data_IF_370657921388
#
_entry.id   IF_370657921388
#
_cell.length_a   1.000
_cell.length_b   1.000
_cell.length_c   1.000
_cell.angle_alpha   90.00
_cell.angle_beta   90.00
_cell.angle_gamma   90.00
#
_symmetry.space_group_name_H-M   'P 1'
#
loop_
_entity.id
_entity.type
_entity.pdbx_description
1 polymer ?
#
# COMPACT_ATOMS: atom_id res chain seq x y z
N UNK A 1 -50.50 4.39 41.91
CA UNK A 1 -49.96 3.50 40.32
C UNK A 1 -48.45 3.48 40.22
N UNK A 2 -47.67 4.23 41.06
CA UNK A 2 -45.80 3.80 40.72
C UNK A 2 -46.04 2.81 41.60
N UNK A 3 -46.42 2.43 42.83
CA UNK A 3 -46.15 1.11 43.65
C UNK A 3 -46.37 0.12 43.18
N UNK A 4 -47.12 -0.21 42.67
CA UNK A 4 -48.08 -1.54 42.01
C UNK A 4 -47.00 -1.64 40.57
N UNK A 5 -47.02 -0.83 39.44
CA UNK A 5 -46.48 -1.02 38.62
C UNK A 5 -44.72 -1.83 38.94
N UNK A 6 -43.54 -1.06 39.95
CA UNK A 6 -42.32 -1.35 40.52
C UNK A 6 -42.80 -2.86 41.23
N UNK A 7 -43.81 -2.71 42.03
CA UNK A 7 -43.62 -4.76 42.47
C UNK A 7 -44.13 -5.36 41.23
N UNK A 8 -44.57 -5.47 40.88
CA UNK A 8 -44.49 -5.97 39.39
C UNK A 8 -43.45 -6.32 38.42
N UNK A 9 -43.04 -4.97 38.20
CA UNK A 9 -41.34 -5.17 38.06
C UNK A 9 -40.62 -6.39 38.75
N UNK A 10 -40.41 -5.79 39.61
CA UNK A 10 -39.52 -6.69 40.60
C UNK A 10 -40.10 -8.40 40.75
N UNK A 11 -40.91 -8.31 40.33
CA UNK A 11 -41.16 -10.03 40.38
C UNK A 11 -41.54 -10.75 39.50
N UNK A 12 -41.38 -10.05 37.98
CA UNK A 12 -40.91 -10.27 37.13
C UNK A 12 -39.33 -10.51 36.67
N UNK A 13 -38.09 -9.22 37.24
CA UNK A 13 -36.87 -9.56 36.99
C UNK A 13 -36.95 -10.81 38.09
N UNK A 14 -37.35 -10.83 39.32
CA UNK A 14 -36.64 -12.30 40.35
C UNK A 14 -37.71 -13.45 39.98
N UNK A 15 -38.53 -13.47 38.55
CA UNK A 15 -38.71 -14.82 38.02
C UNK A 15 -38.26 -15.16 36.88
N UNK A 16 -37.54 -13.98 36.35
CA UNK A 16 -36.64 -14.32 34.91
C UNK A 16 -34.55 -14.03 35.05
N UNK A 17 -34.99 -14.16 36.58
CA UNK A 17 -33.48 -13.91 36.93
C UNK A 17 -32.52 -15.12 36.52
N UNK A 18 -33.45 -16.57 36.24
CA UNK A 18 -32.59 -17.54 36.70
C UNK A 18 -32.42 -18.08 35.05
N UNK A 19 -33.39 -16.83 34.00
CA UNK A 19 -32.84 -16.82 32.41
C UNK A 19 -31.61 -16.34 32.17
N UNK A 20 -31.06 -15.30 32.77
CA UNK A 20 -30.30 -13.86 32.33
C UNK A 20 -28.63 -14.98 32.06
N UNK A 21 -28.30 -16.00 32.34
CA UNK A 21 -27.20 -16.12 32.14
C UNK A 21 -27.71 -17.13 30.61
N UNK A 22 -28.76 -17.72 30.14
CA UNK A 22 -29.44 -18.15 28.99
C UNK A 22 -29.49 -16.88 28.15
N UNK A 23 -29.75 -16.15 28.56
CA UNK A 23 -30.24 -14.64 27.46
C UNK A 23 -28.21 -14.33 27.40
N UNK A 24 -27.74 -14.60 28.12
CA UNK A 24 -26.04 -13.52 28.25
C UNK A 24 -25.58 -14.75 27.15
N UNK A 25 -25.70 -15.67 27.24
CA UNK A 25 -24.73 -16.90 26.07
C UNK A 25 -25.69 -16.34 24.89
N UNK A 26 -26.89 -16.64 24.40
CA UNK A 26 -28.04 -16.41 23.27
C UNK A 26 -27.41 -15.02 22.68
N UNK A 27 -27.15 -14.07 23.50
CA UNK A 27 -26.56 -12.60 22.87
C UNK A 27 -25.08 -13.03 22.37
N UNK A 28 -24.37 -13.71 23.18
CA UNK A 28 -22.62 -14.06 22.55
C UNK A 28 -22.65 -14.93 21.77
N UNK A 29 -23.71 -15.55 21.21
CA UNK A 29 -23.52 -16.58 19.89
C UNK A 29 -24.35 -15.90 19.03
N UNK A 30 -25.33 -15.06 19.29
CA UNK A 30 -25.95 -14.22 18.25
C UNK A 30 -24.81 -12.62 17.45
N UNK A 31 -24.28 -12.13 18.47
CA UNK A 31 -22.98 -11.31 17.95
C UNK A 31 -21.80 -12.19 17.14
N UNK A 32 -21.23 -13.71 18.12
CA UNK A 32 -20.15 -14.33 17.27
C UNK A 32 -20.82 -14.55 15.44
N UNK A 33 -22.14 -15.09 15.30
CA UNK A 33 -22.92 -15.28 14.11
C UNK A 33 -23.09 -14.10 13.22
N UNK A 34 -23.22 -13.15 13.76
CA UNK A 34 -23.63 -11.28 12.71
C UNK A 34 -21.79 -11.07 12.45
N UNK A 35 -20.89 -11.27 13.58
CA UNK A 35 -19.56 -11.10 12.60
C UNK A 35 -19.35 -12.08 11.74
N UNK A 36 -19.28 -13.46 11.94
CA UNK A 36 -19.07 -13.96 10.86
C UNK A 36 -19.90 -13.78 9.88
N UNK A 37 -20.98 -13.65 9.93
CA UNK A 37 -22.15 -13.44 8.53
C UNK A 37 -21.52 -12.10 7.51
N UNK A 38 -21.12 -11.32 8.49
CA UNK A 38 -20.77 -9.70 8.11
C UNK A 38 -19.19 -9.73 7.66
N UNK A 39 -18.39 -10.87 7.93
CA UNK A 39 -16.77 -10.78 7.35
C UNK A 39 -17.29 -11.67 6.35
N UNK A 40 -18.21 -12.85 6.15
CA UNK A 40 -18.52 -13.47 4.55
C UNK A 40 -19.27 -12.83 3.94
N UNK A 41 -20.27 -11.74 3.98
CA UNK A 41 -20.80 -10.88 3.00
C UNK A 41 -19.96 -9.30 2.84
N UNK A 42 -18.99 -9.55 3.24
CA UNK A 42 -17.98 -8.17 2.76
C UNK A 42 -17.01 -8.77 1.93
N UNK A 43 -16.46 -10.18 2.34
CA UNK A 43 -15.73 -10.83 1.51
C UNK A 43 -16.48 -11.25 -0.13
N UNK A 44 -17.33 -11.51 -0.22
CA UNK A 44 -18.21 -12.12 -1.06
C UNK A 44 -18.29 -11.12 -2.31
N UNK A 45 -18.52 -9.47 -0.86
CA UNK A 45 -18.88 -8.54 -2.29
C UNK A 45 -17.90 -7.76 -2.50
N UNK A 46 -16.45 -7.75 -2.09
CA UNK A 46 -14.73 -7.51 -2.35
C UNK A 46 -14.26 -8.27 -3.19
N UNK A 47 -14.83 -9.57 -3.37
CA UNK A 47 -14.04 -10.71 -3.82
C UNK A 47 -13.09 -10.68 -2.80
N UNK A 48 -12.63 -10.99 -1.77
CA UNK A 48 -11.53 -11.10 -0.86
C UNK A 48 -11.89 -12.83 -0.63
N UNK A 49 -10.35 -12.70 -0.08
CA UNK A 49 -9.83 -14.26 0.40
C UNK A 49 -9.34 -14.70 1.30
N UNK A 50 -9.77 -15.86 2.10
CA UNK A 50 -8.70 -16.15 3.06
C UNK A 50 -7.08 -16.34 2.78
N UNK A 51 -5.86 -15.28 3.21
CA UNK A 51 -4.83 -15.69 2.75
C UNK A 51 -4.02 -16.53 3.54
N UNK A 52 -3.30 -17.51 2.73
CA UNK A 52 -1.79 -17.87 3.11
C UNK A 52 -1.00 -17.16 3.99
N UNK A 53 -0.87 -17.85 5.08
CA UNK A 53 0.52 -17.19 6.26
C UNK A 53 1.61 -18.12 5.76
N UNK A 54 2.80 -17.43 5.66
CA UNK A 54 3.85 -17.78 5.26
C UNK A 54 5.24 -17.29 6.11
N UNK A 55 6.89 -17.71 6.16
CA UNK A 55 7.31 -17.49 6.65
C UNK A 55 7.68 -16.19 6.22
N UNK A 56 7.79 -15.19 5.06
CA UNK A 56 8.37 -14.34 4.89
C UNK A 56 7.85 -13.82 3.37
N UNK A 57 7.63 -12.41 2.74
CA UNK A 57 7.28 -12.09 2.02
C UNK A 57 5.89 -11.76 1.52
N UNK A 58 5.20 -11.01 0.81
CA UNK A 58 3.79 -11.04 0.46
C UNK A 58 3.60 -11.12 -1.08
N UNK A 59 2.90 -11.79 -1.14
CA UNK A 59 2.44 -11.64 -2.78
C UNK A 59 0.98 -12.03 -2.89
N UNK A 60 0.22 -11.48 -3.77
CA UNK A 60 -1.14 -11.49 -4.03
C UNK A 60 -1.13 -11.42 -5.38
N UNK A 61 -2.48 -12.20 -6.26
CA UNK A 61 -2.86 -12.07 -7.14
C UNK A 61 -4.53 -11.38 -7.61
N UNK A 62 -4.48 -10.87 -8.52
CA UNK A 62 -5.57 -10.16 -8.59
C UNK A 62 -6.11 -9.00 -7.42
N UNK A 63 -5.05 -8.39 -6.64
CA UNK A 63 -5.43 -7.08 -5.71
C UNK A 63 -5.95 -5.91 -6.54
N UNK A 64 -7.12 -5.63 -5.16
CA UNK A 64 -8.03 -4.77 -5.38
C UNK A 64 -7.69 -3.72 -4.43
N UNK A 65 -7.80 -2.57 -4.70
CA UNK A 65 -7.67 -1.36 -3.48
C UNK A 65 -9.22 -1.39 -3.10
N UNK A 66 -9.16 -1.14 -2.05
CA UNK A 66 -10.88 -0.64 -1.59
C UNK A 66 -11.43 0.45 -1.03
N UNK A 67 -10.45 1.31 -1.47
CA UNK A 67 -11.31 2.70 -1.43
C UNK A 67 -11.57 3.37 -2.36
N UNK A 68 -10.79 2.61 -3.63
CA UNK A 68 -11.18 3.21 -4.71
C UNK A 68 -12.69 3.10 -5.58
N UNK A 69 -13.37 3.95 -5.87
CA UNK A 69 -14.80 4.07 -5.81
C UNK A 69 -14.78 3.33 -8.02
N UNK A 70 -15.43 2.71 -8.00
CA UNK A 70 -15.79 2.14 -9.53
C UNK A 70 -15.04 1.11 -9.82
N UNK A 71 -14.82 0.73 -11.22
CA UNK A 71 -14.05 -0.10 -11.60
C UNK A 71 -12.13 -0.07 -11.88
N UNK A 72 -12.30 -0.55 -11.00
CA UNK A 72 -10.63 -0.81 -10.15
C UNK A 72 -9.75 -1.98 -10.55
N UNK A 73 -8.61 -1.54 -11.41
CA UNK A 73 -8.22 -2.43 -11.93
C UNK A 73 -7.80 -3.46 -11.12
N UNK A 74 -7.65 -4.51 -11.15
CA UNK A 74 -7.05 -5.51 -10.12
C UNK A 74 -4.99 -5.73 -10.60
N UNK A 75 -4.36 -5.92 -9.63
CA UNK A 75 -3.16 -5.60 -9.86
C UNK A 75 -2.48 -7.13 -9.35
N UNK A 76 -0.62 -7.35 -9.68
CA UNK A 76 -0.22 -8.33 -9.23
C UNK A 76 0.96 -8.04 -8.85
N UNK A 77 1.08 -8.38 -7.14
CA UNK A 77 2.51 -7.60 -6.55
C UNK A 77 3.03 -8.56 -5.44
N UNK A 78 4.29 -8.72 -5.48
CA UNK A 78 5.00 -9.25 -4.20
C UNK A 78 6.15 -9.30 -4.03
N UNK A 79 6.95 -9.46 -3.49
CA UNK A 79 7.86 -9.69 -2.55
C UNK A 79 8.75 -10.73 -2.02
N UNK A 80 9.71 -11.33 -1.65
CA UNK A 80 10.35 -12.71 -0.71
C UNK A 80 10.13 -13.51 -0.69
N UNK A 81 10.02 -14.76 -0.10
CA UNK A 81 9.54 -16.08 -0.36
C UNK A 81 8.32 -16.27 -0.84
N UNK A 82 7.38 -15.41 -0.33
CA UNK A 82 6.16 -15.40 -0.94
C UNK A 82 6.25 -15.23 -2.47
N UNK A 83 6.60 -14.76 -3.13
CA UNK A 83 6.75 -14.12 -4.56
C UNK A 83 7.02 -15.48 -5.37
N UNK A 84 6.72 -15.56 -6.13
CA UNK A 84 7.54 -16.96 -7.32
C UNK A 84 8.90 -16.74 -7.34
N UNK A 85 9.30 -18.10 -7.98
CA UNK A 85 10.86 -17.80 -7.78
C UNK A 85 11.90 -16.54 -8.50
N UNK A 86 11.34 -16.26 -9.38
CA UNK A 86 11.96 -15.30 -10.44
C UNK A 86 12.17 -14.05 -9.57
N UNK A 87 10.91 -13.08 -8.59
CA UNK A 87 10.54 -12.16 -7.89
C UNK A 87 10.74 -12.19 -6.56
N UNK A 88 11.98 -12.72 -6.15
CA UNK A 88 11.67 -13.58 -4.80
C UNK A 88 13.39 -12.58 -3.84
N UNK A 89 13.02 -10.96 -4.35
CA UNK A 89 13.80 -10.07 -3.73
C UNK A 89 13.07 -9.28 -3.10
N UNK A 90 13.62 -9.32 -1.58
CA UNK A 90 12.96 -8.74 -0.56
C UNK A 90 12.94 -7.21 -0.53
N UNK A 91 13.80 -6.72 -1.40
CA UNK A 91 13.54 -5.30 -1.49
C UNK A 91 13.54 -4.70 -2.90
N UNK A 92 12.96 -4.21 -2.84
CA UNK A 92 12.73 -3.55 -4.66
C UNK A 92 12.79 -1.71 -4.73
N UNK A 93 12.73 -1.22 -5.93
CA UNK A 93 12.41 -0.11 -5.30
C UNK A 93 11.21 0.60 -7.04
N UNK A 94 10.06 0.84 -6.41
CA UNK A 94 9.00 1.17 -7.15
C UNK A 94 9.24 2.67 -7.97
N UNK A 95 8.80 2.75 -9.37
CA UNK A 95 9.04 3.77 -10.29
C UNK A 95 7.55 3.65 -11.48
N UNK A 96 8.11 4.86 -12.09
CA UNK A 96 6.53 5.07 -13.20
C UNK A 96 6.45 6.64 -12.75
N UNK A 97 5.08 6.31 -13.74
CA UNK A 97 4.50 7.96 -13.59
C UNK A 97 3.93 8.68 -12.52
N UNK A 98 3.46 10.13 -12.43
CA UNK A 98 2.89 10.59 -11.42
C UNK A 98 1.56 9.98 -12.37
N UNK A 99 0.16 9.96 -10.94
CA UNK A 99 -0.63 9.04 -11.46
C UNK A 99 -0.58 8.06 -11.55
N UNK A 100 0.61 7.05 -11.26
CA UNK A 100 0.58 5.93 -12.45
C UNK A 100 -0.08 4.65 -10.71
N UNK A 101 -0.36 5.18 -10.09
CA UNK A 101 -0.85 4.19 -9.00
C UNK A 101 -0.09 3.75 -7.60
N UNK A 102 1.04 4.22 -8.02
CA UNK A 102 2.50 3.46 -6.97
C UNK A 102 2.14 3.88 -5.39
N UNK A 103 1.52 5.36 -5.09
CA UNK A 103 0.83 4.98 -3.92
C UNK A 103 -0.22 4.48 -3.16
N UNK A 104 -1.46 4.39 -4.33
CA UNK A 104 -2.48 3.25 -4.20
C UNK A 104 -1.99 2.02 -4.35
N UNK A 105 -1.09 1.64 -4.77
CA UNK A 105 -0.53 0.26 -4.52
C UNK A 105 0.29 0.19 -3.32
N UNK A 106 1.11 0.89 -2.73
CA UNK A 106 1.64 0.56 -0.92
C UNK A 106 0.46 1.00 -0.30
N UNK A 107 -0.62 1.65 -0.40
CA UNK A 107 -1.71 1.50 0.61
C UNK A 107 -2.75 0.22 0.01
N UNK A 108 -2.61 -0.72 -0.88
CA UNK A 108 -3.01 -2.11 -1.42
C UNK A 108 -2.18 -3.07 -0.78
N UNK A 109 -0.65 -2.91 -0.31
CA UNK A 109 0.16 -3.94 0.22
C UNK A 109 -0.29 -3.59 1.19
N UNK A 110 -0.22 -2.61 2.19
CA UNK A 110 -0.66 -2.17 3.58
C UNK A 110 -2.15 -2.82 4.13
N UNK A 111 -2.93 -2.66 3.39
CA UNK A 111 -4.61 -3.00 3.38
C UNK A 111 -4.41 -4.33 3.74
N UNK A 112 -3.77 -5.30 2.52
CA UNK A 112 -3.49 -6.61 2.55
C UNK A 112 -3.10 -7.46 3.65
N UNK A 113 -1.61 -7.11 4.10
CA UNK A 113 -0.81 -6.91 5.55
C UNK A 113 -1.70 -6.90 6.33
N UNK A 114 -2.19 -5.98 6.97
CA UNK A 114 -3.28 -5.78 8.13
C UNK A 114 -4.00 -6.50 7.98
N UNK A 115 -5.38 -6.71 7.05
CA UNK A 115 -6.48 -7.67 7.27
C UNK A 115 -5.66 -9.13 7.19
N UNK A 116 -4.74 -9.63 6.96
CA UNK A 116 -4.26 -10.61 7.02
C UNK A 116 -4.05 -10.67 8.23
N UNK A 117 -3.20 -9.90 8.96
CA UNK A 117 -2.70 -10.20 10.49
C UNK A 117 -4.03 -9.44 11.01
N UNK A 118 -5.14 -9.26 10.73
CA UNK A 118 -6.46 -9.16 11.58
C UNK A 118 -7.27 -10.57 11.62
N UNK A 119 -6.64 -11.77 10.75
CA UNK A 119 -7.69 -13.11 10.12
C UNK A 119 -8.76 -12.97 9.18
N UNK A 120 -8.59 -11.71 8.76
CA UNK A 120 -9.61 -11.14 7.48
C UNK A 120 -9.36 -11.80 6.60
N UNK A 121 -10.37 -12.20 5.42
CA UNK A 121 -10.12 -12.06 3.60
C UNK A 121 -9.40 -10.87 3.85
N UNK A 122 -8.57 -10.92 2.64
CA UNK A 122 -7.81 -9.73 1.98
C UNK A 122 -8.42 -9.78 0.51
N UNK A 123 -8.58 -8.56 -0.20
CA UNK A 123 -8.78 -7.96 -1.19
C UNK A 123 -8.43 -7.97 -2.47
N UNK A 124 -8.10 -9.91 -2.94
CA UNK A 124 -7.73 -10.39 -3.38
C UNK A 124 -7.72 -11.92 -4.33
N UNK A 125 -7.30 -12.28 -5.23
CA UNK A 125 -8.20 -13.89 -5.29
C UNK A 125 -7.42 -15.03 -4.86
N UNK A 126 -6.21 -14.86 -4.55
CA UNK A 126 -5.26 -15.32 -4.08
C UNK A 126 -4.03 -14.63 -3.45
N UNK A 127 -3.50 -15.14 -2.16
CA UNK A 127 -2.58 -14.10 -1.58
C UNK A 127 -1.77 -14.92 -0.28
N UNK A 128 -0.18 -15.00 -0.41
CA UNK A 128 0.44 -15.47 0.36
C UNK A 128 1.16 -14.38 1.26
N UNK A 129 1.10 -14.21 2.51
CA UNK A 129 1.52 -13.04 3.81
C UNK A 129 2.44 -14.14 4.40
N UNK A 130 3.68 -13.21 4.66
CA UNK A 130 4.62 -13.37 5.06
C UNK A 130 3.98 -12.76 6.35
N UNK A 131 4.93 -13.64 8.03
CA UNK A 131 4.13 -13.24 9.21
C UNK A 131 5.61 -11.69 9.77
N UNK A 132 4.47 -10.57 10.12
CA UNK A 132 5.47 -9.10 10.59
C UNK A 132 5.33 -9.42 11.75
N UNK A 133 6.16 -8.80 12.47
CA UNK A 133 5.80 -8.04 13.59
C UNK A 133 5.48 -6.49 13.48
N UNK A 134 5.94 -5.86 12.37
CA UNK A 134 5.72 -4.43 12.35
C UNK A 134 5.41 -3.84 11.03
N UNK A 135 4.56 -3.28 10.57
CA UNK A 135 4.42 -2.63 9.67
C UNK A 135 4.49 -1.21 9.75
N UNK A 136 5.75 -0.61 8.41
CA UNK A 136 5.87 0.88 8.63
C UNK A 136 5.71 1.69 7.22
N UNK A 137 4.95 2.50 7.42
CA UNK A 137 4.06 3.30 6.29
C UNK A 137 5.29 4.76 6.52
N UNK A 138 5.92 5.03 5.69
CA UNK A 138 6.99 5.96 5.92
C UNK A 138 6.41 6.94 4.84
N UNK A 139 5.66 8.07 4.55
CA UNK A 139 5.05 9.17 3.50
C UNK A 139 5.69 10.46 3.81
N UNK A 140 5.87 11.25 2.79
CA UNK A 140 5.72 12.55 2.98
C UNK A 140 4.96 13.31 3.58
N UNK A 141 5.40 13.83 4.80
CA UNK A 141 4.54 14.97 5.78
C UNK A 141 4.40 16.09 4.17
N UNK A 142 2.89 16.18 4.24
CA UNK A 142 2.31 17.47 3.59
C UNK A 142 2.16 18.68 4.60
N UNK A 143 3.40 19.32 3.95
CA UNK A 143 3.29 20.52 4.48
C UNK A 143 4.91 21.30 5.13
N UNK A 144 6.13 20.50 4.96
CA UNK A 144 7.19 20.78 5.64
C UNK A 144 8.63 20.87 4.37
N UNK A 145 8.49 21.45 3.62
CA UNK A 145 9.52 21.64 2.88
C UNK A 145 10.66 22.80 3.41
N UNK A 146 11.19 21.88 4.72
CA UNK A 146 12.51 22.55 4.94
C UNK A 146 13.72 21.29 4.94
N UNK A 147 14.58 22.01 5.62
CA UNK A 147 15.89 20.97 5.58
C UNK A 147 16.01 20.17 6.66
N UNK A 148 15.01 20.33 7.51
CA UNK A 148 14.60 19.28 8.68
C UNK A 148 13.71 18.32 8.69
N UNK A 149 12.81 18.56 7.62
CA UNK A 149 11.85 17.41 7.27
C UNK A 149 12.43 16.06 6.65
N UNK A 150 13.56 16.34 6.00
CA UNK A 150 14.42 15.77 5.21
C UNK A 150 14.96 14.74 6.05
N UNK A 151 15.94 15.56 7.00
CA UNK A 151 16.59 14.86 8.31
C UNK A 151 15.14 13.96 9.24
N UNK A 152 14.60 14.26 9.20
CA UNK A 152 13.74 13.59 9.89
C UNK A 152 13.21 12.22 8.97
N UNK A 153 12.80 11.95 7.98
CA UNK A 153 12.80 11.08 7.17
C UNK A 153 13.86 10.50 7.41
N UNK A 154 14.86 10.77 7.11
CA UNK A 154 15.85 10.05 7.20
C UNK A 154 16.29 9.35 8.54
N UNK A 155 16.01 9.62 9.79
CA UNK A 155 16.16 9.29 10.81
C UNK A 155 15.18 8.19 10.95
N UNK A 156 14.09 8.87 10.88
CA UNK A 156 12.68 7.23 11.03
C UNK A 156 13.06 6.47 10.00
N UNK A 157 13.31 6.44 8.58
CA UNK A 157 13.95 5.12 7.90
C UNK A 157 15.31 4.55 8.61
N UNK A 158 16.08 5.23 9.08
CA UNK A 158 17.09 4.54 9.90
C UNK A 158 16.83 3.87 10.92
N UNK A 159 15.90 4.16 11.81
CA UNK A 159 15.22 3.58 13.31
C UNK A 159 14.60 2.37 12.24
N UNK A 160 13.79 2.61 11.53
CA UNK A 160 13.05 1.48 11.22
C UNK A 160 13.78 0.74 10.35
N UNK A 161 14.55 0.75 10.23
CA UNK A 161 15.80 -0.58 8.68
C UNK A 161 16.70 -0.68 9.92
N UNK A 162 17.09 -0.39 11.01
CA UNK A 162 18.17 -0.87 12.15
C UNK A 162 17.43 -1.55 13.30
N UNK A 163 15.93 -1.76 12.96
CA UNK A 163 15.32 -2.70 13.88
C UNK A 163 15.43 -4.16 13.17
N UNK A 164 15.40 -5.02 14.32
CA UNK A 164 15.98 -6.58 13.49
C UNK A 164 14.50 -7.31 13.26
N UNK A 165 12.98 -7.09 14.18
CA UNK A 165 12.02 -7.77 13.89
C UNK A 165 11.63 -7.78 12.44
N UNK A 166 10.69 -9.24 12.52
CA UNK A 166 10.44 -9.11 10.97
C UNK A 166 8.84 -8.07 10.85
N UNK A 167 9.48 -7.41 9.68
CA UNK A 167 9.14 -6.44 9.55
C UNK A 167 8.74 -6.17 7.75
N UNK A 168 7.75 -5.10 7.31
CA UNK A 168 6.96 -4.58 6.16
C UNK A 168 7.44 -3.08 6.03
N UNK A 169 8.73 -3.21 5.60
CA UNK A 169 8.62 -1.68 5.09
C UNK A 169 7.72 -0.50 3.61
N UNK A 170 6.95 0.04 3.89
CA UNK A 170 6.19 0.75 2.68
C UNK A 170 6.87 2.41 3.11
N UNK A 171 8.25 2.55 1.35
CA UNK A 171 8.47 4.04 1.52
C UNK A 171 7.69 4.70 0.42
N UNK A 172 7.40 6.17 0.64
CA UNK A 172 6.81 6.69 -0.51
C UNK A 172 7.28 7.94 -0.42
N UNK A 173 8.37 8.55 -2.04
CA UNK A 173 8.75 9.65 -1.82
C UNK A 173 9.70 10.45 -0.94
N UNK A 174 10.53 9.54 -0.66
CA UNK A 174 11.91 10.16 0.56
C UNK A 174 12.33 11.30 0.01
N UNK A 175 12.02 11.89 -0.79
CA UNK A 175 12.76 13.38 -1.90
C UNK A 175 12.59 14.25 -1.22
N UNK A 176 13.30 14.51 -0.98
CA UNK A 176 13.23 16.28 -0.41
C UNK A 176 14.84 16.82 -0.54
N UNK A 177 15.44 15.87 -1.14
CA UNK A 177 16.91 16.74 -1.28
C UNK A 177 17.24 17.10 -1.84
N UNK A 178 17.76 18.23 -1.87
CA UNK A 178 18.64 19.58 -2.34
C UNK A 178 19.96 18.93 -3.34
N UNK A 179 20.39 17.87 -2.90
CA UNK A 179 21.16 17.39 -3.92
C UNK A 179 21.39 15.83 -3.96
N UNK A 180 20.48 15.44 -5.49
CA UNK A 180 19.92 14.44 -5.39
C UNK A 180 20.84 13.02 -5.64
N UNK A 181 22.34 13.35 -5.92
CA UNK A 181 23.32 12.60 -5.79
C UNK A 181 23.77 12.22 -4.71
N UNK A 182 24.05 12.86 -3.55
CA UNK A 182 24.07 12.28 -2.01
C UNK A 182 22.86 11.48 -1.34
N UNK A 183 21.67 12.05 -1.82
CA UNK A 183 20.52 11.79 -1.03
C UNK A 183 20.19 10.26 -1.58
N UNK A 184 20.68 9.72 -2.98
CA UNK A 184 20.81 8.39 -3.93
C UNK A 184 21.63 7.66 -2.72
N UNK A 185 23.26 8.27 -2.45
CA UNK A 185 23.59 7.30 -1.82
C UNK A 185 23.39 7.11 -0.49
N UNK A 186 22.35 7.63 0.11
CA UNK A 186 22.21 7.80 1.91
C UNK A 186 21.36 6.72 1.79
N UNK A 187 19.87 6.78 0.62
CA UNK A 187 19.33 5.57 0.40
C UNK A 187 19.14 4.29 -0.06
N UNK A 188 20.81 4.55 -0.79
CA UNK A 188 21.22 3.23 -1.28
C UNK A 188 22.13 2.28 0.35
N UNK A 189 22.79 3.40 0.82
CA UNK A 189 23.11 2.65 2.52
C UNK A 189 21.91 2.04 3.30
N UNK A 190 20.73 2.49 3.02
CA UNK A 190 19.67 2.40 3.98
C UNK A 190 18.94 1.03 3.55
N UNK A 191 19.10 1.17 2.10
CA UNK A 191 18.66 -0.38 1.67
C UNK A 191 19.51 -1.58 1.78
N UNK A 192 20.72 -1.68 1.79
CA UNK A 192 22.20 -2.17 2.04
C UNK A 192 21.75 -2.75 3.32
N UNK A 193 21.32 -2.04 4.07
CA UNK A 193 21.12 -1.83 5.61
C UNK A 193 19.39 -3.22 5.86
N UNK A 194 18.71 -2.75 5.16
CA UNK A 194 17.57 -3.42 5.56
C UNK A 194 17.74 -4.69 4.61
N UNK A 195 18.37 -4.93 3.46
CA UNK A 195 18.89 -6.36 2.49
C UNK A 195 19.68 -7.54 3.70
N UNK A 196 20.75 -6.63 4.89
CA UNK A 196 21.15 -7.70 5.43
C UNK A 196 20.37 -8.63 6.36
N UNK A 197 18.87 -7.97 6.48
CA UNK A 197 18.15 -8.69 7.70
C UNK A 197 17.13 -9.51 6.52
N UNK A 198 17.04 -10.71 7.17
CA UNK A 198 16.61 -11.64 6.34
C UNK A 198 14.71 -11.80 6.40
N UNK A 199 14.40 -11.44 7.58
CA UNK A 199 12.98 -11.00 7.52
C UNK A 199 12.71 -9.72 7.13
N UNK A 200 12.97 -9.12 6.74
CA UNK A 200 12.56 -7.40 6.55
C UNK A 200 12.19 -7.49 4.57
N UNK A 201 10.84 -7.22 4.60
CA UNK A 201 10.75 -6.57 3.47
C UNK A 201 10.55 -5.15 2.99
N UNK A 202 10.85 -5.21 1.87
CA UNK A 202 10.61 -3.35 1.56
C UNK A 202 10.41 -3.07 0.07
N UNK A 203 9.36 -1.56 0.28
CA UNK A 203 8.90 -1.37 -1.23
C UNK A 203 9.10 0.52 -1.03
N UNK A 204 10.17 0.95 -1.96
CA UNK A 204 10.26 2.63 -2.28
C UNK A 204 10.26 2.53 -3.50
N UNK A 205 8.82 4.18 -3.17
CA UNK A 205 8.74 4.39 -4.26
C UNK A 205 9.92 5.68 -4.39
N UNK A 206 10.47 5.85 -5.44
CA UNK A 206 11.56 6.77 -5.70
C UNK A 206 11.53 7.40 -7.08
N UNK A 207 11.85 8.67 -7.47
CA UNK A 207 12.35 9.20 -9.00
C UNK A 207 13.73 9.31 -9.14
N UNK A 208 14.52 8.85 -7.99
CA UNK A 208 15.90 8.98 -8.14
C UNK A 208 16.70 7.61 -8.44
N UNK A 209 15.43 6.21 -8.53
CA UNK A 209 16.48 4.75 -8.36
C UNK A 209 17.01 4.75 -9.81
N UNK A 210 17.80 5.42 -11.23
CA UNK A 210 18.89 5.44 -11.48
C UNK A 210 20.24 5.63 -10.62
N UNK A 211 20.14 6.61 -9.96
CA UNK A 211 21.35 7.42 -8.92
C UNK A 211 21.33 6.16 -7.91
N UNK A 212 20.08 6.11 -7.11
CA UNK A 212 20.64 4.99 -6.14
C UNK A 212 21.00 3.77 -6.68
N UNK A 213 20.70 3.11 -7.71
CA UNK A 213 21.34 1.84 -8.55
C UNK A 213 22.73 2.05 -8.70
N UNK A 214 23.04 3.33 -9.20
CA UNK A 214 24.49 3.76 -9.28
C UNK A 214 25.43 3.54 -8.06
N UNK A 215 24.48 3.87 -6.86
CA UNK A 215 25.28 4.13 -5.66
C UNK A 215 24.84 2.93 -5.00
N UNK A 216 24.35 1.68 -5.35
CA UNK A 216 23.75 0.57 -4.79
C UNK A 216 25.01 -0.32 -5.28
N UNK A 217 25.62 -0.10 -6.28
CA UNK A 217 26.61 -0.89 -6.88
C UNK A 217 26.86 -2.56 -7.18
N UNK A 218 25.34 -2.86 -7.37
CA UNK A 218 24.89 -4.51 -7.17
C UNK A 218 23.76 -4.64 -8.10
N UNK A 219 23.66 -5.21 -9.13
CA UNK A 219 22.55 -5.48 -9.92
C UNK A 219 21.50 -6.01 -9.21
N UNK A 220 21.75 -6.98 -7.83
CA UNK A 220 20.40 -7.48 -7.11
C UNK A 220 19.75 -6.67 -6.58
N UNK A 221 19.62 -5.12 -6.76
CA UNK A 221 18.51 -4.60 -6.13
C UNK A 221 17.35 -4.72 -7.15
N UNK A 222 16.39 -4.99 -7.26
CA UNK A 222 15.27 -5.10 -7.79
C UNK A 222 14.55 -3.77 -8.30
N UNK A 223 13.90 -3.56 -9.43
CA UNK A 223 13.14 -2.71 -9.55
C UNK A 223 12.17 -2.68 -10.24
N UNK A 224 11.01 -2.27 -10.11
CA UNK A 224 9.80 -2.52 -10.58
C UNK A 224 9.47 -0.59 -11.19
N UNK A 225 8.60 -1.28 -12.35
CA UNK A 225 8.19 -0.13 -12.99
C UNK A 225 6.81 0.14 -13.40
N UNK A 226 5.38 0.97 -13.20
CA UNK A 226 4.43 1.19 -13.93
C UNK A 226 4.32 2.38 -14.73
N UNK A 227 4.61 1.62 -16.04
CA UNK A 227 4.44 2.87 -17.31
C UNK A 227 3.09 3.13 -17.91
N UNK A 228 3.12 4.53 -18.44
CA UNK A 228 2.01 4.93 -18.71
C UNK A 228 1.85 4.63 -20.72
N UNK A 229 0.91 4.01 -20.92
CA UNK A 229 0.94 3.84 -22.48
C UNK A 229 0.52 5.19 -23.46
N UNK A 230 -0.11 5.67 -22.67
CA UNK A 230 -0.35 6.87 -23.15
C UNK A 230 -1.85 7.60 -22.84
N UNK A 231 -2.56 8.38 -23.43
CA UNK A 231 -3.97 9.20 -23.51
C UNK A 231 -5.09 8.48 -23.78
N UNK A 232 -6.55 8.04 -23.09
CA UNK A 232 -7.40 7.91 -24.31
C UNK A 232 -8.32 8.98 -24.32
N UNK A 233 -9.58 8.93 -24.50
CA UNK A 233 -10.02 9.58 -25.49
C UNK A 233 -10.81 10.85 -24.49
N UNK A 234 -10.52 10.49 -23.00
CA UNK A 234 -11.12 11.70 -22.18
C UNK A 234 -9.81 12.12 -21.25
N UNK A 235 -8.54 12.23 -22.10
CA UNK A 235 -7.63 12.47 -21.54
C UNK A 235 -7.24 11.94 -20.13
N UNK A 236 -7.35 10.86 -20.00
CA UNK A 236 -6.82 10.27 -18.42
C UNK A 236 -5.67 8.98 -19.03
N UNK A 237 -4.78 8.78 -18.22
CA UNK A 237 -3.81 8.07 -18.45
C UNK A 237 -4.04 6.83 -19.03
N UNK A 238 -3.33 6.00 -19.71
CA UNK A 238 -3.48 4.83 -19.99
C UNK A 238 -2.66 4.00 -19.36
N UNK A 239 -2.56 3.51 -18.13
CA UNK A 239 -1.75 2.43 -17.50
C UNK A 239 -1.66 1.20 -16.90
N UNK A 240 -1.49 0.49 -17.04
CA UNK A 240 -1.47 -0.85 -16.38
C UNK A 240 -0.53 -0.83 -15.15
N UNK A 241 -1.32 -0.64 -13.99
CA UNK A 241 -0.90 -0.62 -12.47
C UNK A 241 -0.41 -1.85 -12.45
N UNK A 242 -0.39 -3.15 -12.58
CA UNK A 242 0.19 -3.85 -12.39
C UNK A 242 2.02 -3.65 -13.15
N UNK A 243 2.57 -3.65 -12.17
CA UNK A 243 4.16 -3.26 -12.13
C UNK A 243 5.03 -4.27 -12.68
N UNK A 244 5.66 -3.76 -13.86
CA UNK A 244 6.49 -4.72 -14.57
C UNK A 244 7.74 -5.02 -13.80
N UNK A 245 8.52 -6.46 -13.33
CA UNK A 245 9.46 -6.69 -12.60
C UNK A 245 10.67 -5.94 -13.17
N UNK A 246 11.84 -5.87 -12.43
CA UNK A 246 13.00 -5.62 -13.09
C UNK A 246 12.71 -4.70 -14.09
N UNK A 247 12.31 -3.51 -14.17
CA UNK A 247 11.76 -2.56 -15.48
C UNK A 247 11.91 -1.28 -14.66
N UNK A 248 12.78 -0.64 -14.88
CA UNK A 248 12.66 0.87 -14.75
C UNK A 248 11.58 1.60 -15.61
N UNK A 249 10.67 1.90 -15.06
CA UNK A 249 9.82 2.68 -15.67
C UNK A 249 10.33 4.43 -15.69
N UNK A 250 9.93 4.71 -16.78
CA UNK A 250 10.41 6.56 -16.61
C UNK A 250 9.09 7.41 -16.36
N UNK A 251 9.04 8.59 -15.96
CA UNK A 251 7.82 9.50 -15.97
C UNK A 251 7.80 9.87 -17.45
N UNK A 252 6.40 10.01 -17.66
CA UNK A 252 5.81 10.45 -19.03
C UNK A 252 5.50 11.63 -18.57
N UNK A 253 6.10 12.97 -18.54
CA UNK A 253 5.70 14.78 -18.07
C UNK A 253 5.31 14.85 -19.64
N UNK A 254 5.68 14.18 -20.85
CA UNK A 254 5.03 14.49 -21.77
C UNK A 254 3.71 14.49 -21.85
N UNK A 255 2.71 13.44 -21.82
CA UNK A 255 1.54 12.64 -22.05
C UNK A 255 0.96 14.09 -20.72
N UNK A 256 1.52 14.65 -19.42
CA UNK A 256 1.02 15.76 -18.94
C UNK A 256 0.73 17.06 -19.77
N UNK A 257 1.84 17.13 -20.60
CA UNK A 257 1.89 18.37 -21.18
C UNK A 257 1.17 18.39 -22.37
N UNK A 258 0.38 17.07 -23.09
CA UNK A 258 0.25 16.99 -23.86
C UNK A 258 -1.75 17.41 -23.61
N UNK A 259 -1.97 16.39 -22.73
CA UNK A 259 -3.52 16.60 -21.52
C UNK A 259 -3.92 17.94 -21.37
N UNK A 260 -2.76 19.12 -20.75
CA UNK A 260 -2.64 20.06 -20.54
C UNK A 260 -3.12 21.21 -22.28
N UNK A 261 -2.43 20.78 -23.02
CA UNK A 261 -2.59 21.51 -24.85
C UNK A 261 -3.68 20.96 -25.33
N UNK A 262 -4.62 19.86 -25.03
CA UNK A 262 -5.92 18.96 -25.10
C UNK A 262 -6.94 20.29 -24.31
N UNK A 263 -6.71 20.51 -23.28
CA UNK A 263 -7.91 20.99 -22.05
C UNK A 263 -7.49 23.01 -22.32
N UNK A 264 -6.50 23.16 -22.71
CA UNK A 264 -6.24 24.61 -22.78
C UNK A 264 -7.13 25.41 -23.99
N UNK A 265 -7.05 26.74 -24.30
CA UNK A 265 -7.59 27.36 -25.27
C UNK A 265 -6.40 28.92 -25.81
N UNK A 266 -6.29 29.21 -26.71
CA UNK A 266 -5.85 30.47 -26.69
C UNK A 266 -4.79 30.48 -26.24
N UNK A 267 -3.87 31.61 -25.60
CA UNK A 267 -2.23 31.72 -25.24
C UNK A 267 -1.95 30.57 -24.72
N UNK A 268 -2.46 30.20 -23.42
CA UNK A 268 -2.39 28.70 -22.42
C UNK A 268 -1.58 27.72 -23.90
N UNK A 269 -2.75 28.04 -24.95
CA UNK A 269 -2.19 26.00 -25.38
C UNK A 269 -1.08 26.52 -26.27
N UNK A 270 -0.67 27.81 -26.59
CA UNK A 270 0.67 28.18 -27.08
C UNK A 270 1.01 27.29 -26.65
N UNK A 271 1.69 28.10 -25.23
CA UNK A 271 2.50 28.28 -24.55
C UNK A 271 2.71 26.54 -24.18
N UNK A 272 1.62 25.70 -23.78
CA UNK A 272 1.61 24.19 -24.13
C UNK A 272 2.04 23.44 -24.74
N UNK A 273 2.04 24.45 -25.96
CA UNK A 273 2.38 22.89 -26.97
C UNK A 273 3.66 23.74 -27.26
N UNK A 274 4.43 24.60 -26.94
CA UNK A 274 5.60 24.87 -26.84
C UNK A 274 6.46 24.06 -26.17
N UNK A 275 6.19 24.06 -24.97
CA UNK A 275 6.88 23.11 -23.95
C UNK A 275 6.46 21.58 -24.52
N UNK A 276 5.71 21.51 -25.05
CA UNK A 276 5.85 19.69 -25.46
C UNK A 276 6.53 20.06 -26.59
N UNK A 277 7.36 20.35 -27.37
CA UNK A 277 8.23 20.33 -28.04
C UNK A 277 9.47 20.17 -27.70
N UNK A 278 9.46 20.32 -26.46
CA UNK A 278 11.07 19.83 -25.60
C UNK A 278 10.76 18.59 -25.16
N UNK A 279 10.30 18.03 -25.33
CA UNK A 279 10.18 16.33 -25.08
C UNK A 279 10.74 15.44 -26.29
#
# INVERSE_FOLDING_TARGET
INDSRNDHLLRLATKLADLKPLCETAIQRLIEHDMWYSIASWARHNNATLPELVQHGIWFDQGRHLFIEGDVQPVNYGLGHAAPKGDRQSIALLTGANSGGKTTLLELVAHIAILAHMGLPVPAEHALIGRVEALHVLAKSSGTQSAGALETTLVDLAQVVSNTQPKLILADELEAITEPGAGARIIAGMLRAAQQQSDTSMVLVTHLAPAILEAYGSDDLRIDGIEAKGLDEHLELIVDRTPQRNCLARSTPELIVRRLVERSSGDAKAVFGDILSLF
#
